data_IF_201717849611
#
_entry.id   IF_201717849611
#
_cell.length_a   1.000
_cell.length_b   1.000
_cell.length_c   1.000
_cell.angle_alpha   90.00
_cell.angle_beta   90.00
_cell.angle_gamma   90.00
#
_symmetry.space_group_name_H-M   'P 1'
#
loop_
_entity.id
_entity.type
_entity.pdbx_description
1 polymer ?
#
# COMPACT_ATOMS: atom_id res chain seq x y z
N UNK A 1 7.92 26.05 24.66
CA UNK A 1 8.98 25.46 23.14
C UNK A 1 9.25 23.70 23.43
N UNK A 2 8.19 23.26 22.52
CA UNK A 2 8.20 21.87 22.41
C UNK A 2 9.10 20.97 22.34
N UNK A 3 10.05 20.37 23.47
CA UNK A 3 10.73 19.28 23.32
C UNK A 3 10.88 18.38 21.77
N UNK A 4 11.60 18.32 20.86
CA UNK A 4 11.53 17.74 19.72
C UNK A 4 12.08 16.64 20.08
N UNK A 5 11.35 15.20 20.23
CA UNK A 5 11.23 13.72 20.70
C UNK A 5 12.39 13.65 19.19
N UNK A 6 13.75 12.93 19.76
CA UNK A 6 14.66 12.73 18.67
C UNK A 6 14.29 10.63 18.56
N UNK A 7 14.06 10.48 17.90
CA UNK A 7 13.93 8.96 17.58
C UNK A 7 14.96 8.11 17.64
N UNK A 8 15.06 6.92 17.86
CA UNK A 8 16.13 5.87 18.02
C UNK A 8 16.16 5.08 16.10
N UNK A 9 16.75 4.72 15.75
CA UNK A 9 16.90 3.55 14.70
C UNK A 9 16.11 2.62 15.05
N UNK A 10 16.12 1.79 16.52
CA UNK A 10 14.78 0.77 16.64
C UNK A 10 13.52 1.48 16.83
N UNK A 11 12.91 2.48 16.88
CA UNK A 11 11.88 3.30 17.09
C UNK A 11 11.23 3.48 15.22
N UNK A 12 12.16 4.22 14.54
CA UNK A 12 11.83 4.10 13.40
C UNK A 12 11.62 2.73 12.46
N UNK A 13 12.53 1.79 12.51
CA UNK A 13 11.92 0.42 12.88
C UNK A 13 10.56 0.19 12.73
N UNK A 14 10.10 0.06 13.81
CA UNK A 14 8.76 -0.20 14.05
C UNK A 14 7.80 0.65 13.81
N UNK A 15 7.97 2.11 13.98
CA UNK A 15 7.26 3.26 12.91
C UNK A 15 6.77 2.96 11.68
N UNK A 16 8.00 2.78 10.95
CA UNK A 16 8.14 2.45 9.25
C UNK A 16 7.98 0.46 9.00
N UNK A 17 7.81 -0.13 9.89
CA UNK A 17 7.83 -1.52 9.68
C UNK A 17 8.51 -1.91 8.99
N UNK A 18 9.64 -1.85 9.35
CA UNK A 18 11.11 -2.32 7.87
C UNK A 18 12.41 -2.53 8.87
N UNK A 19 13.49 -3.53 8.74
CA UNK A 19 14.53 -3.92 9.58
C UNK A 19 15.69 -2.76 10.09
N UNK A 20 15.86 -3.10 11.27
CA UNK A 20 16.91 -1.96 11.46
C UNK A 20 18.04 -1.39 10.65
N UNK A 21 18.27 -2.65 9.84
CA UNK A 21 19.76 -2.66 8.56
C UNK A 21 18.83 -1.24 7.81
N UNK A 22 17.69 -1.65 6.90
CA UNK A 22 16.91 -1.46 6.05
C UNK A 22 17.17 0.51 7.15
N UNK A 23 16.69 0.75 8.01
CA UNK A 23 16.44 2.34 8.39
C UNK A 23 18.06 2.76 8.19
N UNK A 24 18.93 2.19 8.60
CA UNK A 24 20.32 3.00 8.40
C UNK A 24 20.73 2.62 7.12
N UNK A 25 20.63 1.68 6.36
CA UNK A 25 20.44 2.09 4.77
C UNK A 25 20.02 2.98 4.01
N UNK A 26 18.45 3.00 4.50
CA UNK A 26 17.66 4.49 4.39
C UNK A 26 18.20 6.29 4.63
N UNK A 27 19.30 6.02 5.80
CA UNK A 27 19.67 6.78 6.56
C UNK A 27 21.02 7.42 6.00
N UNK A 28 21.58 6.59 5.29
CA UNK A 28 22.72 6.14 4.36
C UNK A 28 22.90 6.96 3.05
N UNK A 29 21.44 6.76 2.36
CA UNK A 29 21.28 6.77 1.15
C UNK A 29 20.22 8.20 0.90
N UNK A 30 19.95 9.09 1.92
CA UNK A 30 19.93 10.31 2.49
C UNK A 30 18.41 10.15 2.10
N UNK A 31 17.94 8.90 1.99
CA UNK A 31 16.05 8.77 1.86
C UNK A 31 15.53 9.23 2.96
N UNK A 32 15.54 9.10 4.56
CA UNK A 32 15.08 9.49 5.62
C UNK A 32 16.40 10.80 6.38
N UNK A 33 15.87 11.77 6.64
CA UNK A 33 16.37 12.73 7.36
C UNK A 33 17.33 11.88 8.83
N UNK A 34 18.60 12.13 8.59
CA UNK A 34 18.93 11.29 10.18
C UNK A 34 20.17 12.66 10.23
N UNK A 35 20.08 12.67 12.08
CA UNK A 35 21.46 13.14 12.78
C UNK A 35 22.12 12.96 13.41
N UNK A 36 23.69 12.58 13.26
CA UNK A 36 24.73 12.12 14.02
C UNK A 36 24.69 13.06 15.37
N UNK A 37 24.50 12.67 16.44
CA UNK A 37 24.59 12.73 17.66
C UNK A 37 25.78 12.23 18.33
N UNK A 38 26.95 12.82 18.98
CA UNK A 38 27.67 12.42 19.56
C UNK A 38 28.85 11.64 18.10
N UNK A 39 28.93 12.11 16.79
CA UNK A 39 29.73 11.48 16.03
C UNK A 39 29.08 9.67 15.68
N UNK A 40 28.45 9.39 16.71
CA UNK A 40 28.21 8.04 16.35
C UNK A 40 26.79 7.53 16.06
N UNK A 41 25.68 7.91 17.10
CA UNK A 41 24.21 7.93 17.22
C UNK A 41 23.32 8.57 15.91
N UNK A 42 22.70 7.66 15.10
CA UNK A 42 21.97 8.46 14.24
C UNK A 42 20.38 8.76 15.29
N UNK A 43 19.93 9.40 15.05
CA UNK A 43 18.67 10.12 15.79
C UNK A 43 17.91 10.88 14.44
N UNK A 44 16.46 10.75 14.57
CA UNK A 44 15.64 11.07 13.60
C UNK A 44 14.82 11.81 14.23
N UNK A 45 14.12 13.16 13.74
CA UNK A 45 12.70 13.98 13.92
C UNK A 45 11.70 13.21 13.98
N UNK A 46 10.86 13.08 14.59
CA UNK A 46 9.83 12.31 14.62
C UNK A 46 8.52 12.83 13.97
N UNK A 47 8.46 13.98 13.43
CA UNK A 47 7.37 14.91 12.69
C UNK A 47 8.18 14.41 10.76
N UNK A 48 9.77 14.51 10.59
CA UNK A 48 9.96 14.26 9.37
C UNK A 48 9.36 12.59 9.25
N UNK A 49 9.84 12.04 9.77
CA UNK A 49 9.47 10.56 9.68
C UNK A 49 7.98 10.44 9.44
N UNK A 50 6.99 11.06 10.30
CA UNK A 50 6.11 10.98 10.46
C UNK A 50 5.42 10.86 8.93
N UNK A 51 5.93 12.21 8.10
CA UNK A 51 5.46 12.78 6.98
C UNK A 51 6.49 11.90 5.62
N UNK A 52 7.26 11.39 6.03
CA UNK A 52 7.90 10.29 5.08
C UNK A 52 7.07 8.89 5.13
N UNK A 53 6.66 8.74 6.43
CA UNK A 53 5.26 7.35 6.24
C UNK A 53 4.17 7.77 5.31
N UNK A 54 3.53 9.08 5.60
CA UNK A 54 2.54 9.79 5.00
C UNK A 54 2.85 9.78 2.88
N UNK A 55 3.82 10.41 2.72
CA UNK A 55 4.44 10.57 1.58
C UNK A 55 4.51 9.01 0.74
N UNK A 56 5.27 8.50 1.57
CA UNK A 56 4.91 6.32 0.98
C UNK A 56 3.78 6.05 0.98
N UNK A 57 2.86 5.85 1.90
CA UNK A 57 1.37 5.54 1.64
C UNK A 57 1.06 6.54 0.78
N UNK A 58 1.22 7.52 0.45
CA UNK A 58 0.23 8.27 -0.87
C UNK A 58 0.73 7.56 -2.24
N UNK A 59 2.23 8.00 -1.94
CA UNK A 59 2.86 7.08 -3.39
C UNK A 59 2.11 5.83 -3.81
N UNK A 60 2.09 4.32 -2.91
CA UNK A 60 1.81 3.72 -2.86
C UNK A 60 0.33 3.30 -3.48
N UNK A 61 -0.55 4.47 -2.64
CA UNK A 61 -2.20 4.46 -2.82
C UNK A 61 -1.93 4.84 -4.02
N UNK A 62 -1.60 6.04 -4.92
CA UNK A 62 -1.59 6.43 -6.07
C UNK A 62 -0.64 5.34 -7.30
N UNK A 63 0.29 4.38 -7.06
CA UNK A 63 1.08 3.27 -7.74
C UNK A 63 -0.42 2.16 -7.65
N UNK A 64 -1.39 1.82 -6.49
CA UNK A 64 -2.48 0.53 -7.12
C UNK A 64 -3.60 1.91 -7.73
N UNK A 65 -3.70 2.87 -7.09
CA UNK A 65 -4.40 3.25 -8.24
C UNK A 65 -4.65 3.82 -9.88
N UNK A 66 -2.95 3.86 -10.39
CA UNK A 66 -2.45 3.54 -11.54
C UNK A 66 -2.64 2.04 -11.83
N UNK A 67 -2.19 1.55 -10.95
CA UNK A 67 -2.14 -0.24 -11.97
C UNK A 67 -3.23 -1.23 -11.87
N UNK A 68 -4.83 -0.20 -11.19
CA UNK A 68 -5.80 -1.29 -11.74
C UNK A 68 -6.77 -0.15 -12.55
N UNK A 69 -6.73 -0.14 -14.25
CA UNK A 69 -7.66 0.28 -14.99
C UNK A 69 -9.17 -0.29 -14.37
N UNK A 70 -10.40 0.17 -14.42
CA UNK A 70 -11.33 -0.18 -14.40
C UNK A 70 -12.09 -1.48 -15.31
N UNK A 71 -11.30 -1.29 -16.64
CA UNK A 71 -11.16 -2.55 -17.43
C UNK A 71 -10.84 -4.10 -17.01
N UNK A 72 -9.87 -3.78 -15.72
CA UNK A 72 -9.11 -5.30 -15.46
C UNK A 72 -10.25 -5.77 -14.43
N UNK A 73 -11.15 -5.06 -13.70
CA UNK A 73 -11.34 -5.54 -12.96
C UNK A 73 -12.99 -6.45 -13.45
N UNK A 74 -13.35 -5.66 -14.38
CA UNK A 74 -14.60 -5.95 -15.41
C UNK A 74 -14.25 -7.28 -15.95
N UNK A 75 -12.97 -7.70 -16.53
CA UNK A 75 -12.42 -8.94 -17.05
C UNK A 75 -12.09 -9.74 -16.02
N UNK A 76 -11.73 -9.68 -14.85
CA UNK A 76 -11.63 -10.62 -13.55
C UNK A 76 -12.52 -11.14 -13.48
N UNK A 77 -13.87 -10.03 -13.03
CA UNK A 77 -14.96 -10.39 -12.49
C UNK A 77 -16.01 -11.50 -13.85
N UNK A 78 -16.30 -11.35 -14.79
CA UNK A 78 -16.49 -12.26 -16.22
C UNK A 78 -15.70 -13.38 -16.11
N UNK A 79 -14.14 -13.20 -15.78
CA UNK A 79 -13.48 -14.26 -15.66
C UNK A 79 -13.72 -15.52 -14.67
N UNK A 80 -13.72 -15.24 -13.36
CA UNK A 80 -14.29 -15.51 -12.27
C UNK A 80 -15.28 -15.92 -11.74
N UNK A 81 -16.38 -15.30 -12.74
CA UNK A 81 -18.40 -15.47 -12.74
C UNK A 81 -18.54 -16.54 -13.94
N UNK A 82 -17.59 -16.93 -14.75
CA UNK A 82 -18.08 -17.78 -15.94
C UNK A 82 -18.95 -18.49 -16.12
N UNK A 83 -18.85 -19.59 -15.28
CA UNK A 83 -20.18 -20.85 -14.32
C UNK A 83 -21.55 -20.01 -14.40
N UNK A 84 -21.54 -18.57 -13.52
CA UNK A 84 -22.72 -18.06 -13.67
C UNK A 84 -23.08 -17.75 -14.12
N UNK A 85 -22.43 -17.44 -15.25
CA UNK A 85 -23.11 -16.21 -16.51
C UNK A 85 -23.15 -17.16 -16.92
N UNK A 86 -22.80 -18.35 -17.75
CA UNK A 86 -23.64 -19.77 -18.46
C UNK A 86 -24.47 -20.43 -17.81
N UNK A 87 -24.74 -20.27 -17.01
CA UNK A 87 -25.82 -20.94 -15.92
C UNK A 87 -26.93 -20.24 -15.83
N UNK A 88 -27.13 -18.55 -15.78
CA UNK A 88 -28.02 -17.84 -15.72
C UNK A 88 -28.58 -17.43 -17.14
N UNK A 89 -28.03 -17.90 -18.47
CA UNK A 89 -28.06 -17.54 -19.72
C UNK A 89 -28.94 -19.02 -19.72
N UNK A 90 -28.38 -20.58 -19.50
CA UNK A 90 -28.84 -21.33 -19.55
C UNK A 90 -30.44 -21.26 -18.80
N UNK A 91 -30.59 -21.07 -17.73
CA UNK A 91 -32.08 -20.57 -16.70
C UNK A 91 -32.60 -19.73 -17.83
N UNK A 92 -32.62 -18.88 -17.98
CA UNK A 92 -33.12 -18.12 -19.04
C UNK A 92 -33.66 -18.24 -20.13
N UNK A 93 -33.09 -19.03 -20.85
CA UNK A 93 -33.36 -19.97 -22.30
C UNK A 93 -34.93 -20.87 -21.46
N UNK A 94 -34.29 -22.26 -20.75
CA UNK A 94 -35.27 -22.49 -20.11
C UNK A 94 -36.38 -21.92 -19.78
N UNK A 95 -36.51 -20.63 -19.14
CA UNK A 95 -37.90 -19.44 -18.67
C UNK A 95 -38.19 -18.77 -19.75
N UNK A 96 -37.55 -18.98 -20.48
CA UNK A 96 -38.11 -18.45 -21.71
C UNK A 96 -39.41 -19.30 -22.75
N UNK A 97 -38.09 -20.71 -23.27
CA UNK A 97 -39.32 -21.83 -23.39
C UNK A 97 -40.44 -21.87 -22.82
N UNK A 98 -40.61 -22.22 -21.11
CA UNK A 98 -41.73 -22.30 -20.57
C UNK A 98 -43.05 -21.52 -20.89
N UNK A 99 -42.47 -20.10 -20.67
CA UNK A 99 -43.37 -18.51 -21.08
C UNK A 99 -43.85 -18.48 -21.80
N UNK A 100 -43.33 -19.34 -23.51
CA UNK A 100 -43.91 -19.40 -24.51
C UNK A 100 -44.41 -20.44 -24.97
N UNK A 101 -44.13 -21.51 -24.74
CA UNK A 101 -44.95 -22.56 -25.25
C UNK A 101 -46.33 -22.95 -23.85
#
# INVERSE_FOLDING_TARGET
MSEEKLLTVREVSILLSVSEKEVIDMAENGTIPAYKVGGVYLRFRSDQIQEYRKSLKSHILKKLKEKYPVSDRIRDFFYFNDFYILSAVLIFLLLVIILRG
#
